data_IF_326771637844
#
_entry.id   IF_326771637844
#
_cell.length_a   1.000
_cell.length_b   1.000
_cell.length_c   1.000
_cell.angle_alpha   90.00
_cell.angle_beta   90.00
_cell.angle_gamma   90.00
#
_symmetry.space_group_name_H-M   'P 1'
#
loop_
_entity.id
_entity.type
_entity.pdbx_description
1 polymer ?
#
# COMPACT_ATOMS: atom_id res chain seq x y z
N UNK A 1 -5.35 4.66 13.09
CA UNK A 1 -4.78 5.28 11.81
C UNK A 1 -3.62 5.92 12.52
N UNK A 2 -3.06 5.95 13.63
CA UNK A 2 -2.27 6.47 14.61
C UNK A 2 -0.65 5.89 14.36
N UNK A 3 -0.27 4.46 14.10
CA UNK A 3 0.64 3.51 13.92
C UNK A 3 1.34 3.50 12.90
N UNK A 4 0.58 3.53 11.76
CA UNK A 4 0.65 3.27 10.11
C UNK A 4 1.99 4.28 9.66
N UNK A 5 2.06 5.81 10.16
CA UNK A 5 2.67 6.86 10.10
C UNK A 5 3.75 6.75 11.17
N UNK A 6 4.05 6.07 12.45
CA UNK A 6 5.31 6.27 13.17
C UNK A 6 6.75 5.60 12.12
N UNK A 7 6.64 4.72 11.97
CA UNK A 7 7.36 3.83 11.16
C UNK A 7 8.04 5.21 10.22
N UNK A 8 7.09 5.45 9.01
CA UNK A 8 7.67 6.06 7.75
C UNK A 8 8.11 7.36 8.83
N UNK A 9 7.72 7.83 9.66
CA UNK A 9 7.85 9.30 9.92
C UNK A 9 9.25 9.23 10.77
N UNK A 10 9.45 8.17 11.47
CA UNK A 10 10.75 7.74 11.90
C UNK A 10 12.01 7.51 11.12
N UNK A 11 12.16 6.99 10.05
CA UNK A 11 12.72 6.52 8.84
C UNK A 11 12.81 8.44 8.07
N UNK A 12 12.05 9.09 8.27
CA UNK A 12 12.27 10.06 7.82
C UNK A 12 13.23 11.16 8.46
N UNK A 13 12.44 10.87 9.67
CA UNK A 13 13.73 11.88 10.69
C UNK A 13 15.04 10.95 10.45
N UNK A 14 15.39 10.00 10.77
CA UNK A 14 16.73 9.19 10.96
C UNK A 14 17.45 9.60 9.69
N UNK A 15 16.39 9.89 8.12
CA UNK A 15 17.39 9.79 7.07
C UNK A 15 17.74 11.75 7.18
N UNK A 16 16.98 12.36 7.46
CA UNK A 16 17.14 13.84 8.18
C UNK A 16 18.37 14.00 8.68
N UNK A 17 18.50 13.50 9.81
CA UNK A 17 20.07 13.61 10.54
C UNK A 17 21.07 12.96 9.69
N UNK A 18 21.01 12.02 9.32
CA UNK A 18 22.34 11.50 8.22
C UNK A 18 22.64 12.50 7.53
N UNK A 19 21.54 12.79 6.65
CA UNK A 19 21.80 13.88 5.18
C UNK A 19 22.14 14.81 5.87
N UNK A 20 21.96 15.48 7.02
CA UNK A 20 21.56 16.92 7.53
C UNK A 20 20.88 17.94 7.00
N UNK A 21 19.66 17.73 6.66
CA UNK A 21 18.63 18.37 5.99
C UNK A 21 17.27 18.60 6.96
N UNK A 22 16.57 19.57 7.22
CA UNK A 22 15.27 19.60 7.59
C UNK A 22 13.98 19.05 7.03
N UNK A 23 13.26 18.53 7.61
CA UNK A 23 12.18 17.85 7.19
C UNK A 23 11.09 18.32 7.98
N UNK A 24 9.83 18.94 7.00
CA UNK A 24 8.61 19.16 7.62
C UNK A 24 7.42 18.72 7.13
N UNK A 25 6.39 17.77 8.08
CA UNK A 25 5.75 17.26 7.54
C UNK A 25 4.36 17.46 7.90
N UNK A 26 3.77 17.44 6.64
CA UNK A 26 1.84 18.26 6.31
C UNK A 26 1.18 16.78 6.40
N UNK A 27 -0.22 16.93 7.20
CA UNK A 27 -0.59 15.97 7.11
C UNK A 27 -2.24 15.76 6.10
N UNK A 28 -1.75 14.44 4.98
CA UNK A 28 -2.43 14.61 3.72
C UNK A 28 -3.52 14.75 3.87
N UNK A 29 -4.21 13.92 4.91
CA UNK A 29 -5.70 13.91 5.51
C UNK A 29 -6.26 15.48 5.54
N UNK A 30 -5.95 16.26 5.41
CA UNK A 30 -6.68 18.19 5.44
C UNK A 30 -7.14 17.69 3.65
N UNK A 31 -6.64 17.73 2.71
CA UNK A 31 -6.81 17.57 1.42
C UNK A 31 -7.96 16.67 0.52
N UNK A 32 -8.88 17.01 0.03
CA UNK A 32 -9.96 16.60 -0.52
C UNK A 32 -9.73 16.01 -2.16
N UNK A 33 -9.12 17.12 -2.33
CA UNK A 33 -9.24 17.77 -4.06
C UNK A 33 -7.66 17.88 -4.52
N UNK A 34 -7.20 17.74 -5.78
CA UNK A 34 -5.68 18.30 -5.76
C UNK A 34 -5.61 19.60 -5.90
N UNK A 35 -6.24 20.75 -6.44
CA UNK A 35 -6.45 21.91 -5.99
C UNK A 35 -6.46 22.57 -4.51
N UNK A 36 -6.67 21.44 -3.70
CA UNK A 36 -6.63 22.13 -1.90
C UNK A 36 -4.67 21.16 -1.56
N UNK A 37 -4.50 20.33 -2.36
CA UNK A 37 -3.15 19.81 -2.00
C UNK A 37 -2.00 20.83 -2.91
N UNK A 38 -2.51 21.38 -4.29
CA UNK A 38 -1.50 21.78 -5.12
C UNK A 38 -1.44 22.96 -4.32
N UNK A 39 -2.24 23.83 -3.83
CA UNK A 39 -1.82 25.36 -2.96
C UNK A 39 -1.19 24.86 -2.09
N UNK A 40 -1.46 23.99 -0.84
CA UNK A 40 -0.80 23.52 0.10
C UNK A 40 1.07 23.44 -0.52
N UNK A 41 0.61 22.17 -1.34
CA UNK A 41 2.28 22.46 -2.22
C UNK A 41 2.79 23.69 -2.10
N UNK A 42 2.36 24.68 -3.53
CA UNK A 42 3.06 25.77 -3.73
C UNK A 42 3.21 26.67 -2.83
N UNK A 43 2.21 26.41 -1.48
CA UNK A 43 2.55 27.72 -0.28
C UNK A 43 3.79 27.05 0.45
N UNK A 44 4.28 25.29 0.40
CA UNK A 44 5.80 25.50 1.13
C UNK A 44 6.83 25.70 0.45
N UNK A 45 6.67 25.61 -0.72
CA UNK A 45 7.50 26.04 -2.19
C UNK A 45 7.87 27.46 -1.94
N UNK A 46 7.21 28.13 -1.55
CA UNK A 46 6.66 29.68 -1.38
C UNK A 46 7.29 30.14 0.18
N UNK A 47 7.17 28.84 0.75
CA UNK A 47 8.15 29.36 2.03
C UNK A 47 9.45 28.91 2.00
N UNK A 48 10.08 28.12 1.00
CA UNK A 48 11.42 28.22 1.11
C UNK A 48 11.73 26.42 0.95
N UNK A 49 10.59 25.43 0.73
CA UNK A 49 11.00 24.29 0.28
C UNK A 49 11.61 23.55 -0.71
N UNK A 50 12.58 23.15 -0.38
CA UNK A 50 14.14 22.41 -1.67
C UNK A 50 13.50 21.46 -2.44
N UNK A 51 12.88 20.70 -1.76
CA UNK A 51 12.42 19.44 -2.30
C UNK A 51 10.72 19.07 -1.92
N UNK A 52 10.33 18.08 -2.56
CA UNK A 52 9.14 17.28 -1.71
C UNK A 52 8.31 15.64 -1.93
N UNK A 53 8.14 15.44 -0.71
CA UNK A 53 7.54 13.95 -0.74
C UNK A 53 6.35 13.91 -0.86
N UNK A 54 5.73 13.54 -1.49
CA UNK A 54 4.22 13.67 -1.52
C UNK A 54 3.52 12.23 -1.74
N UNK A 55 2.20 12.36 -0.95
CA UNK A 55 1.28 11.10 -0.79
C UNK A 55 0.29 11.38 -1.41
N UNK A 56 0.21 11.50 -2.74
CA UNK A 56 -0.86 11.97 -3.95
C UNK A 56 -2.23 11.82 -3.49
N UNK A 57 -2.85 12.66 -3.25
CA UNK A 57 -4.52 12.73 -3.12
C UNK A 57 -5.28 11.71 -4.75
N UNK A 58 -5.96 10.98 -4.92
CA UNK A 58 -6.27 9.90 -5.81
C UNK A 58 -7.23 11.17 -6.73
N UNK A 59 -6.16 12.07 -7.90
CA UNK A 59 -7.23 12.96 -8.37
C UNK A 59 -6.33 12.88 -10.30
N UNK A 60 -7.30 12.94 -10.84
CA UNK A 60 -6.39 12.80 -12.36
C UNK A 60 -5.95 14.28 -12.57
N UNK A 61 -6.45 15.52 -12.09
CA UNK A 61 -5.35 16.61 -12.42
C UNK A 61 -4.08 16.69 -11.75
N UNK A 62 -3.83 15.93 -10.74
CA UNK A 62 -2.75 16.54 -10.13
C UNK A 62 -1.37 16.49 -10.80
N UNK A 63 -1.37 15.10 -11.60
CA UNK A 63 -0.10 14.98 -12.45
C UNK A 63 0.17 16.03 -13.01
N UNK A 64 -0.91 16.55 -13.74
CA UNK A 64 -0.66 17.83 -15.07
C UNK A 64 0.33 18.45 -14.07
N UNK A 65 -0.06 19.05 -12.67
CA UNK A 65 0.07 20.24 -12.24
C UNK A 65 1.50 19.81 -11.22
N UNK A 66 1.53 18.71 -11.00
CA UNK A 66 3.05 18.29 -10.24
C UNK A 66 4.56 18.53 -11.37
N UNK A 67 3.61 18.09 -12.52
CA UNK A 67 4.64 18.20 -13.92
C UNK A 67 5.34 19.93 -14.12
N UNK A 68 4.81 21.02 -13.60
CA UNK A 68 4.67 22.59 -13.44
C UNK A 68 6.05 22.80 -12.44
N UNK A 69 5.83 21.70 -11.11
CA UNK A 69 6.82 22.33 -9.88
C UNK A 69 8.32 22.02 -10.55
N UNK A 70 8.93 23.25 -9.90
CA UNK A 70 10.55 23.16 -10.28
C UNK A 70 11.20 22.59 -9.09
N UNK A 71 11.15 22.12 -8.26
CA UNK A 71 11.91 21.64 -6.92
C UNK A 71 11.52 19.83 -7.00
N UNK A 72 12.94 19.22 -7.17
CA UNK A 72 12.34 17.61 -6.81
C UNK A 72 11.73 17.23 -6.53
N UNK A 73 10.96 16.50 -6.95
CA UNK A 73 9.44 15.87 -6.39
C UNK A 73 9.76 13.98 -6.52
N UNK A 74 9.15 13.49 -5.21
CA UNK A 74 9.13 12.16 -5.22
C UNK A 74 7.89 11.58 -4.84
N UNK A 75 7.00 10.74 -5.13
CA UNK A 75 5.23 10.41 -4.71
C UNK A 75 5.70 8.93 -4.23
N UNK A 76 4.97 8.94 -3.25
CA UNK A 76 5.15 8.18 -2.33
C UNK A 76 3.59 6.65 -2.76
N UNK A 77 3.20 7.06 -3.70
CA UNK A 77 2.50 5.94 -4.49
C UNK A 77 2.13 6.14 -6.11
N UNK A 78 2.01 5.60 -6.90
CA UNK A 78 1.88 5.85 -8.15
C UNK A 78 0.18 7.17 -8.48
N UNK A 79 0.37 8.12 -9.39
CA UNK A 79 -1.01 8.88 -9.93
C UNK A 79 -1.96 7.86 -10.75
N UNK A 80 -3.08 7.75 -10.03
CA UNK A 80 -4.26 7.61 -10.54
C UNK A 80 -4.30 8.45 -12.31
N UNK A 81 -3.88 7.80 -13.85
CA UNK A 81 -4.64 8.17 -14.82
C UNK A 81 -3.01 9.49 -15.25
N UNK A 82 -2.00 9.02 -15.05
CA UNK A 82 -0.71 9.51 -16.27
C UNK A 82 -1.12 9.26 -17.26
N UNK A 83 -1.26 9.96 -18.17
CA UNK A 83 -0.83 9.32 -19.81
C UNK A 83 0.32 8.45 -19.93
N UNK A 84 0.55 7.61 -20.94
CA UNK A 84 1.53 6.59 -21.23
C UNK A 84 2.89 7.36 -21.71
N UNK A 85 2.32 8.47 -22.17
CA UNK A 85 3.28 9.26 -22.90
C UNK A 85 3.94 10.87 -21.86
N UNK A 86 3.77 10.46 -21.25
CA UNK A 86 4.62 11.79 -19.99
C UNK A 86 5.89 11.22 -19.34
N UNK A 87 6.37 12.05 -19.04
CA UNK A 87 8.22 11.69 -18.25
C UNK A 87 7.09 10.98 -16.67
N UNK A 88 7.15 10.01 -16.11
CA UNK A 88 6.87 9.65 -14.86
C UNK A 88 6.90 10.44 -13.70
N UNK A 89 7.10 10.83 -12.63
CA UNK A 89 7.67 11.58 -11.54
C UNK A 89 7.69 10.55 -10.83
N UNK A 90 9.24 10.05 -10.16
CA UNK A 90 9.29 9.14 -9.39
C UNK A 90 8.59 9.13 -8.19
N UNK A 91 8.54 6.94 -8.30
CA UNK A 91 7.88 7.25 -7.09
C UNK A 91 8.41 6.14 -6.27
N UNK A 92 8.37 6.30 -5.00
CA UNK A 92 9.41 5.21 -3.98
C UNK A 92 7.97 4.28 -3.29
N UNK A 93 8.04 3.24 -3.51
CA UNK A 93 6.84 2.06 -3.05
C UNK A 93 7.50 0.81 -3.90
N UNK A 94 6.37 -0.05 -2.72
CA UNK A 94 6.76 -1.53 -2.95
C UNK A 94 6.33 -2.10 -4.24
N UNK A 95 6.77 -3.06 -4.87
CA UNK A 95 6.04 -3.66 -6.03
C UNK A 95 5.01 -4.20 -5.62
N UNK A 96 3.55 -3.64 -5.84
CA UNK A 96 2.30 -3.83 -5.66
C UNK A 96 1.66 -5.13 -6.13
N UNK A 97 2.68 -5.33 -7.88
CA UNK A 97 1.81 -6.61 -8.50
C UNK A 97 2.57 -7.87 -8.21
N UNK A 98 4.04 -7.65 -7.81
CA UNK A 98 4.49 -8.95 -6.91
C UNK A 98 4.14 -9.26 -5.44
N UNK A 99 3.77 -7.94 -4.97
CA UNK A 99 3.10 -8.61 -3.14
C UNK A 99 1.59 -9.01 -3.88
N UNK A 100 0.98 -9.13 -4.86
CA UNK A 100 -0.34 -10.03 -5.19
C UNK A 100 0.04 -10.93 -5.37
N UNK A 101 0.95 -11.34 -6.36
CA UNK A 101 1.14 -12.26 -7.01
C UNK A 101 2.26 -13.55 -5.32
N UNK A 102 2.75 -12.55 -4.54
CA UNK A 102 3.06 -13.49 -3.54
C UNK A 102 2.34 -13.67 -2.40
N UNK A 103 0.99 -13.18 -2.29
CA UNK A 103 -0.06 -13.87 -1.38
C UNK A 103 -0.05 -15.39 -1.83
N UNK A 104 -0.65 -15.36 -3.20
CA UNK A 104 -0.75 -16.76 -4.18
C UNK A 104 0.11 -17.43 -3.93
N UNK A 105 1.13 -17.11 -3.67
CA UNK A 105 2.69 -18.18 -3.86
C UNK A 105 2.60 -18.12 -2.00
N UNK A 106 2.30 -18.04 -1.03
CA UNK A 106 2.09 -17.96 0.34
C UNK A 106 0.69 -18.75 0.28
N UNK A 107 -0.02 -19.01 -0.13
CA UNK A 107 -1.09 -19.40 -0.09
C UNK A 107 -0.65 -20.99 -0.57
N UNK A 108 0.20 -21.27 -1.51
CA UNK A 108 0.21 -22.38 -2.24
C UNK A 108 1.34 -23.19 -1.65
N UNK A 109 2.19 -22.25 -1.04
CA UNK A 109 3.08 -23.14 -0.19
C UNK A 109 2.28 -23.94 1.09
N UNK A 110 1.46 -23.29 1.49
CA UNK A 110 0.40 -24.27 2.78
C UNK A 110 -0.50 -25.24 2.37
N UNK A 111 -0.71 -25.12 1.46
CA UNK A 111 -1.51 -26.15 0.34
C UNK A 111 -0.52 -27.29 -0.45
N UNK A 112 0.97 -27.23 -0.23
CA UNK A 112 1.23 -28.22 -0.84
C UNK A 112 1.52 -27.82 -2.31
N UNK A 113 1.25 -26.61 -3.01
CA UNK A 113 1.13 -26.15 -4.37
C UNK A 113 -0.31 -26.69 -5.08
N UNK A 114 -0.92 -27.31 -4.01
CA UNK A 114 -2.56 -28.02 -4.49
C UNK A 114 -3.78 -26.93 -4.71
N UNK A 115 -4.67 -26.31 -5.31
CA UNK A 115 -5.64 -25.64 -4.89
C UNK A 115 -7.06 -25.79 -5.73
N UNK A 116 -7.03 -27.29 -6.22
CA UNK A 116 -7.75 -28.02 -6.39
C UNK A 116 -9.54 -27.97 -5.88
N UNK A 117 -10.22 -27.18 -6.18
CA UNK A 117 -11.49 -27.58 -5.71
C UNK A 117 -11.72 -25.88 -4.78
N UNK A 118 -10.36 -25.29 -4.43
CA UNK A 118 -10.61 -24.45 -2.99
C UNK A 118 -11.13 -23.17 -3.90
N UNK A 119 -11.56 -22.64 -3.39
CA UNK A 119 -12.59 -21.44 -3.67
C UNK A 119 -12.12 -20.53 -2.55
N UNK A 120 -11.97 -18.78 -3.67
CA UNK A 120 -11.28 -17.54 -3.29
C UNK A 120 -12.31 -16.06 -3.15
N UNK A 121 -12.20 -15.62 -2.04
CA UNK A 121 -12.67 -14.40 -2.20
C UNK A 121 -11.52 -13.35 -2.53
N UNK A 122 -11.78 -12.27 -3.02
CA UNK A 122 -10.65 -11.08 -3.17
C UNK A 122 -11.78 -9.91 -2.46
N UNK A 123 -11.11 -9.42 -1.38
CA UNK A 123 -11.55 -8.68 -0.82
C UNK A 123 -10.89 -7.27 -0.60
N UNK A 124 -11.05 -5.90 -1.02
CA UNK A 124 -10.16 -4.55 -1.47
C UNK A 124 -11.11 -3.69 -0.71
N UNK A 125 -10.64 -2.25 -0.55
CA UNK A 125 -10.86 -1.35 0.16
C UNK A 125 -11.77 -0.59 -0.85
N UNK A 126 -12.58 0.41 -1.05
CA UNK A 126 -13.50 1.21 -1.82
C UNK A 126 -12.48 1.95 -2.39
N UNK A 127 -11.32 2.19 -1.96
CA UNK A 127 -10.48 3.26 -2.72
C UNK A 127 -9.65 2.30 -3.81
N UNK A 128 -9.89 2.88 -4.44
CA UNK A 128 -9.36 1.75 -5.92
C UNK A 128 -8.18 2.84 -6.64
N UNK A 129 -7.05 3.09 -5.40
CA UNK A 129 -5.57 3.12 -6.11
C UNK A 129 -4.87 2.69 -6.73
N UNK A 130 -4.09 3.04 -7.49
CA UNK A 130 -3.05 2.23 -8.41
C UNK A 130 -2.36 0.60 -7.84
N UNK A 131 -2.22 1.05 -6.44
CA UNK A 131 -1.48 -0.05 -5.47
C UNK A 131 -2.46 -0.83 -5.73
N UNK A 132 -3.68 -0.57 -5.47
CA UNK A 132 -4.74 -1.94 -4.98
C UNK A 132 -5.30 -2.81 -6.55
N UNK A 133 -5.05 -1.90 -7.35
CA UNK A 133 -5.35 -2.11 -8.70
C UNK A 133 -4.50 -3.20 -9.29
N UNK A 134 -3.01 -3.12 -9.11
CA UNK A 134 -1.99 -3.58 -8.67
C UNK A 134 -2.23 -5.19 -8.23
N UNK A 135 -2.28 -4.82 -7.02
CA UNK A 135 -2.05 -6.13 -6.14
C UNK A 135 -3.51 -7.20 -6.20
N UNK A 136 -4.76 -6.12 -6.89
CA UNK A 136 -5.71 -7.50 -7.16
C UNK A 136 -5.36 -7.91 -8.74
N UNK A 137 -4.74 -7.70 -9.45
CA UNK A 137 -3.89 -8.37 -11.10
C UNK A 137 -3.08 -9.13 -10.77
N UNK A 138 -2.20 -8.73 -9.85
CA UNK A 138 -1.31 -9.84 -9.21
C UNK A 138 -1.94 -11.33 -8.00
N UNK A 139 -2.78 -10.62 -7.80
CA UNK A 139 -3.82 -12.10 -7.29
C UNK A 139 -4.07 -12.77 -8.34
N UNK A 140 -4.90 -12.31 -9.34
CA UNK A 140 -5.96 -12.58 -10.04
C UNK A 140 -4.90 -13.67 -11.33
N UNK A 141 -3.38 -12.76 -11.84
CA UNK A 141 -3.02 -13.70 -12.82
C UNK A 141 -2.18 -14.72 -12.25
N UNK A 142 -1.93 -14.86 -10.87
CA UNK A 142 -1.43 -15.99 -10.28
C UNK A 142 -2.02 -17.20 -9.82
N UNK A 143 -3.30 -16.60 -9.57
CA UNK A 143 -4.53 -17.46 -9.28
C UNK A 143 -5.28 -18.10 -10.54
N UNK A 144 -4.68 -17.77 -11.68
CA UNK A 144 -5.33 -17.90 -13.13
C UNK A 144 -4.17 -19.37 -13.93
N UNK A 145 -3.13 -19.25 -12.65
CA UNK A 145 -1.93 -20.52 -12.85
C UNK A 145 -2.42 -21.55 -12.09
N UNK A 146 -3.77 -21.61 -11.27
CA UNK A 146 -3.97 -22.69 -10.42
C UNK A 146 -5.22 -23.61 -10.74
N UNK A 147 -5.63 -24.39 -9.76
CA UNK A 147 -6.95 -25.14 -9.69
C UNK A 147 -7.94 -24.56 -9.28
N UNK A 148 -7.92 -23.50 -8.70
CA UNK A 148 -8.80 -22.53 -7.59
C UNK A 148 -9.62 -21.64 -8.37
N UNK A 149 -10.31 -21.45 -7.74
CA UNK A 149 -12.14 -20.81 -8.42
C UNK A 149 -11.97 -19.08 -7.52
N UNK A 150 -11.76 -18.54 -8.41
CA UNK A 150 -12.22 -16.76 -7.86
C UNK A 150 -13.91 -16.46 -7.60
N UNK A 151 -14.37 -16.98 -6.31
CA UNK A 151 -15.82 -16.46 -6.51
C UNK A 151 -15.99 -15.22 -6.48
N UNK A 152 -15.96 -14.48 -6.24
CA UNK A 152 -15.91 -13.16 -5.88
C UNK A 152 -14.98 -12.20 -5.52
N UNK A 153 -15.01 -10.80 -6.11
CA UNK A 153 -14.42 -9.55 -5.74
C UNK A 153 -15.10 -8.65 -5.66
N UNK A 154 -14.86 -7.86 -4.05
CA UNK A 154 -16.02 -7.28 -3.28
C UNK A 154 -14.90 -6.32 -2.48
N UNK A 155 -15.32 -5.06 -2.92
CA UNK A 155 -15.38 -4.13 -2.39
C UNK A 155 -15.34 -3.36 -0.77
N UNK A 156 -14.83 -3.40 0.43
CA UNK A 156 -15.51 -2.91 1.80
C UNK A 156 -16.12 -1.30 1.55
N UNK A 157 -17.12 -1.49 1.88
CA UNK A 157 -18.13 -0.52 1.90
C UNK A 157 -18.61 -0.10 3.29
N UNK A 158 -19.28 1.31 3.46
CA UNK A 158 -19.81 1.56 4.51
C UNK A 158 -20.44 0.64 5.26
N UNK A 159 -21.12 -0.14 4.65
CA UNK A 159 -21.93 -1.69 4.97
C UNK A 159 -21.28 -3.33 5.33
N UNK A 160 -20.98 -3.24 6.63
CA UNK A 160 -20.14 -4.77 6.81
C UNK A 160 -20.88 -5.37 6.52
N UNK A 161 -21.86 -5.90 6.28
CA UNK A 161 -23.26 -6.99 5.63
C UNK A 161 -22.72 -7.39 3.84
N UNK A 162 -21.87 -6.68 3.27
CA UNK A 162 -21.81 -7.07 2.28
C UNK A 162 -20.68 -8.13 2.03
N UNK A 163 -19.65 -8.75 3.20
CA UNK A 163 -18.91 -9.37 3.28
C UNK A 163 -19.87 -10.96 3.60
N UNK A 164 -20.88 -10.88 4.37
CA UNK A 164 -21.76 -11.89 4.98
C UNK A 164 -22.63 -12.57 4.01
N UNK A 165 -22.92 -11.49 2.58
CA UNK A 165 -23.94 -11.72 1.84
C UNK A 165 -23.16 -12.76 0.92
N UNK A 166 -21.47 -12.68 0.71
CA UNK A 166 -21.05 -13.15 -0.40
C UNK A 166 -21.26 -14.98 -0.12
N UNK A 167 -20.59 -15.41 -1.41
CA UNK A 167 -20.44 -16.87 -1.16
C UNK A 167 -19.46 -17.27 -0.41
N UNK A 168 -19.74 -18.37 0.33
CA UNK A 168 -18.83 -19.23 1.08
C UNK A 168 -17.46 -19.07 0.62
N UNK A 169 -16.06 -19.00 0.61
CA UNK A 169 -14.88 -19.68 0.05
C UNK A 169 -14.03 -20.10 1.29
N UNK A 170 -12.80 -20.86 0.84
CA UNK A 170 -12.14 -21.58 1.86
C UNK A 170 -10.82 -20.40 1.70
N UNK A 171 -10.38 -19.87 1.41
CA UNK A 171 -9.43 -18.40 1.08
C UNK A 171 -10.23 -16.93 1.13
N UNK A 172 -9.19 -16.26 1.68
CA UNK A 172 -9.61 -14.58 1.17
C UNK A 172 -8.88 -13.91 1.63
N UNK A 173 -8.35 -13.19 0.44
CA UNK A 173 -7.22 -11.90 0.21
C UNK A 173 -7.63 -11.08 0.21
N UNK A 174 -7.13 -9.84 1.76
CA UNK A 174 -7.32 -9.10 1.73
C UNK A 174 -6.27 -7.94 1.34
N UNK A 175 -6.57 -7.07 0.26
CA UNK A 175 -5.88 -6.16 -0.31
C UNK A 175 -5.12 -5.11 0.09
N UNK A 176 -6.07 -4.33 1.17
CA UNK A 176 -4.97 -3.27 2.15
C UNK A 176 -5.55 -3.66 3.60
N UNK A 177 -4.92 -2.65 4.36
CA UNK A 177 -4.84 -2.77 5.64
C UNK A 177 -6.88 -2.69 6.05
N UNK A 178 -7.59 -1.72 5.64
CA UNK A 178 -8.71 -1.68 5.67
C UNK A 178 -9.60 -2.78 5.35
N UNK A 179 -9.36 -3.24 4.50
CA UNK A 179 -10.13 -4.62 4.06
C UNK A 179 -9.79 -5.97 4.80
N UNK A 180 -8.90 -6.31 5.52
CA UNK A 180 -7.95 -6.86 6.27
C UNK A 180 -8.55 -7.16 7.79
N UNK A 181 -8.62 -5.68 8.41
CA UNK A 181 -9.38 -5.72 9.18
C UNK A 181 -10.74 -5.64 9.57
N UNK A 182 -11.55 -4.99 8.35
CA UNK A 182 -12.83 -5.82 7.94
C UNK A 182 -12.78 -7.15 8.03
N UNK A 183 -12.17 -7.95 7.42
CA UNK A 183 -12.12 -9.42 6.72
C UNK A 183 -11.93 -9.90 8.25
N UNK A 184 -10.73 -9.48 8.56
CA UNK A 184 -10.81 -10.27 10.87
C UNK A 184 -11.93 -10.18 11.70
N UNK A 185 -12.81 -8.88 11.16
CA UNK A 185 -13.47 -8.84 12.54
C UNK A 185 -14.65 -9.94 11.93
N UNK A 186 -14.70 -9.89 10.81
CA UNK A 186 -15.82 -10.79 10.58
C UNK A 186 -15.87 -12.19 10.59
N UNK A 187 -14.87 -12.80 10.38
CA UNK A 187 -13.98 -14.00 10.51
C UNK A 187 -14.45 -14.45 12.36
N UNK A 188 -13.80 -13.50 12.89
CA UNK A 188 -14.12 -13.17 14.05
C UNK A 188 -15.26 -13.54 14.92
N UNK A 189 -15.99 -12.79 14.51
CA UNK A 189 -17.44 -12.64 14.87
C UNK A 189 -18.05 -13.92 14.30
N UNK A 190 -17.90 -15.13 13.61
CA UNK A 190 -17.92 -16.02 12.96
C UNK A 190 -19.04 -15.66 11.83
N UNK A 191 -19.16 -14.36 11.29
CA UNK A 191 -19.50 -13.59 10.00
C UNK A 191 -19.39 -14.41 8.65
N UNK A 192 -18.24 -14.71 8.96
CA UNK A 192 -18.05 -15.42 7.69
C UNK A 192 -17.17 -16.81 7.89
N UNK A 193 -17.71 -17.99 8.19
CA UNK A 193 -16.99 -19.02 9.15
C UNK A 193 -16.00 -19.68 8.01
N UNK A 194 -15.04 -20.34 8.60
CA UNK A 194 -14.09 -21.11 7.90
C UNK A 194 -13.11 -20.43 6.62
N UNK A 195 -13.42 -19.27 6.64
CA UNK A 195 -12.29 -18.41 5.72
C UNK A 195 -11.21 -18.14 5.74
N UNK A 196 -9.78 -18.71 5.98
CA UNK A 196 -8.04 -18.23 6.16
C UNK A 196 -8.38 -17.06 5.41
N UNK A 197 -7.31 -16.13 6.30
CA UNK A 197 -7.26 -14.56 4.99
C UNK A 197 -5.50 -14.68 5.39
N UNK A 198 -5.50 -14.12 4.12
CA UNK A 198 -3.96 -13.53 3.39
C UNK A 198 -4.13 -12.58 3.09
N UNK A 199 -3.35 -11.23 3.69
CA UNK A 199 -3.15 -10.24 3.05
C UNK A 199 -2.29 -9.33 3.88
N UNK A 200 -2.99 -7.87 3.06
CA UNK A 200 -1.53 -6.92 2.84
C UNK A 200 -1.81 -5.66 4.14
N UNK A 201 -1.31 -5.57 4.89
CA UNK A 201 -1.39 -4.13 5.81
C UNK A 201 -0.29 -4.48 6.89
N UNK A 202 -0.26 -3.58 7.93
CA UNK A 202 0.60 -2.86 8.79
C UNK A 202 -0.10 -2.62 10.28
N UNK A 203 -1.53 -2.33 10.58
CA UNK A 203 -1.69 -1.97 11.36
C UNK A 203 -2.03 -2.90 13.06
N UNK A 204 -1.86 -2.35 14.19
CA UNK A 204 -1.90 -3.47 14.90
C UNK A 204 -3.20 -4.20 14.90
N UNK A 205 -4.37 -3.90 14.48
CA UNK A 205 -5.40 -5.03 14.05
C UNK A 205 -5.11 -5.76 12.95
N UNK A 206 -4.33 -5.94 12.31
CA UNK A 206 -3.81 -6.77 11.44
C UNK A 206 -3.00 -8.07 12.22
N UNK A 207 -1.89 -7.53 12.39
CA UNK A 207 -1.12 -8.12 13.74
C UNK A 207 -2.05 -9.03 14.38
N UNK A 208 -3.16 -8.26 14.85
CA UNK A 208 -3.62 -9.12 16.49
C UNK A 208 -4.34 -10.30 15.37
N UNK A 209 -4.96 -10.02 14.53
CA UNK A 209 -5.90 -11.14 13.98
C UNK A 209 -4.89 -12.56 13.02
N UNK A 210 -3.63 -12.00 12.96
CA UNK A 210 -2.90 -12.72 12.57
C UNK A 210 -2.27 -13.80 13.71
N UNK A 211 -2.13 -13.21 14.89
CA UNK A 211 -1.54 -13.64 16.53
C UNK A 211 -2.93 -14.25 17.07
N UNK A 212 -4.15 -14.47 16.28
CA UNK A 212 -5.10 -14.82 16.93
C UNK A 212 -5.92 -15.93 16.36
N UNK A 213 -5.35 -15.96 14.92
CA UNK A 213 -5.21 -16.89 13.60
C UNK A 213 -6.41 -16.81 12.92
N UNK A 214 -7.05 -16.16 12.38
CA UNK A 214 -8.15 -15.55 11.18
C UNK A 214 -7.39 -15.13 10.59
N UNK A 215 -6.03 -14.66 10.29
CA UNK A 215 -5.28 -14.53 9.09
C UNK A 215 -3.66 -15.58 9.48
N UNK A 216 -3.77 -15.92 8.17
CA UNK A 216 -2.49 -16.81 8.04
C UNK A 216 -1.38 -16.49 7.56
N UNK A 217 -1.31 -15.55 6.59
CA UNK A 217 0.08 -14.79 6.44
C UNK A 217 -0.58 -13.24 6.02
N UNK A 218 0.73 -12.53 6.58
CA UNK A 218 0.33 -10.69 5.99
C UNK A 218 2.00 -10.27 5.18
N UNK A 219 1.73 -9.67 4.45
CA UNK A 219 2.97 -8.65 3.57
C UNK A 219 2.05 -7.42 3.92
N UNK A 220 3.54 -6.86 4.72
CA UNK A 220 3.96 -5.49 5.42
C UNK A 220 4.56 -4.82 4.79
N UNK A 221 4.59 -4.15 4.28
CA UNK A 221 5.13 -2.43 3.75
C UNK A 221 6.69 -2.41 4.44
N UNK A 222 8.01 -2.22 4.37
CA UNK A 222 8.76 -1.66 4.98
C UNK A 222 8.31 0.03 5.24
N UNK A 223 7.62 0.53 5.38
CA UNK A 223 6.88 1.79 6.13
C UNK A 223 8.77 2.70 6.69
N UNK A 224 9.36 2.04 7.21
CA UNK A 224 10.43 2.83 7.40
C UNK A 224 11.26 2.66 6.59
N UNK A 225 11.97 2.00 5.56
CA UNK A 225 12.79 2.33 4.35
C UNK A 225 11.75 3.52 3.54
N UNK A 226 10.37 3.25 3.45
CA UNK A 226 9.63 3.97 2.09
C UNK A 226 10.26 5.87 2.94
N UNK A 227 9.74 5.92 4.03
CA UNK A 227 10.34 7.16 4.73
C UNK A 227 11.96 7.38 4.50
N UNK A 228 12.61 6.68 4.64
CA UNK A 228 14.51 6.69 4.46
C UNK A 228 14.78 6.67 3.41
N UNK A 229 14.09 6.16 2.46
CA UNK A 229 15.14 6.37 1.26
C UNK A 229 14.20 7.38 0.49
N UNK A 230 13.11 7.70 0.37
CA UNK A 230 12.58 8.30 -0.30
C UNK A 230 13.41 10.24 0.08
N UNK A 231 13.59 10.15 1.42
CA UNK A 231 14.77 11.23 1.49
C UNK A 231 16.12 11.17 1.57
N UNK A 232 16.25 10.59 1.48
CA UNK A 232 17.68 9.77 1.34
C UNK A 232 17.95 10.62 -0.70
N UNK A 233 17.31 10.16 -1.16
CA UNK A 233 16.77 9.92 -2.67
C UNK A 233 16.86 11.94 -3.15
N UNK A 234 16.13 12.36 -2.08
CA UNK A 234 15.87 13.44 -2.54
C UNK A 234 16.60 14.27 -1.73
N UNK A 235 17.48 14.24 -1.53
CA UNK A 235 19.22 14.78 -0.78
C UNK A 235 19.92 14.79 -1.41
N UNK A 236 20.25 13.63 -2.21
CA UNK A 236 20.87 13.36 -3.32
C UNK A 236 21.10 14.29 -4.45
N UNK A 237 19.62 14.70 -4.45
CA UNK A 237 18.83 15.58 -6.00
C UNK A 237 19.58 17.12 -5.53
N UNK A 238 19.31 17.47 -4.13
CA UNK A 238 19.46 18.45 -3.91
C UNK A 238 20.97 19.20 -3.54
N UNK A 239 21.93 18.17 -3.26
CA UNK A 239 23.18 18.20 -3.20
C UNK A 239 24.24 18.26 -4.75
N UNK A 240 23.38 17.66 -5.70
CA UNK A 240 24.00 17.49 -7.02
C UNK A 240 22.92 17.90 -7.23
N UNK A 241 23.17 19.05 -8.34
CA UNK A 241 22.36 19.83 -9.75
C UNK A 241 22.34 18.65 -10.44
N UNK A 242 23.09 17.88 -10.88
CA UNK A 242 22.91 17.16 -12.37
C UNK A 242 21.82 15.68 -11.54
N UNK A 243 21.83 15.66 -10.77
CA UNK A 243 20.96 14.39 -10.59
C UNK A 243 19.66 14.50 -10.30
N UNK A 244 19.31 13.47 -11.16
CA UNK A 244 17.85 13.47 -11.42
C UNK A 244 16.76 12.26 -10.27
N UNK A 245 16.26 12.77 -9.54
CA UNK A 245 15.35 11.80 -8.36
C UNK A 245 14.75 10.49 -9.41
N UNK A 246 15.49 9.15 -8.51
CA UNK A 246 15.01 7.99 -9.15
C UNK A 246 13.70 7.93 -8.73
N UNK A 247 12.65 6.50 -9.08
CA UNK A 247 11.96 5.62 -8.45
C UNK A 247 12.62 4.93 -7.58
N UNK A 248 11.86 4.03 -6.73
CA UNK A 248 12.57 3.44 -5.78
C UNK A 248 11.47 1.78 -5.60
N UNK A 249 12.24 0.88 -5.77
CA UNK A 249 10.91 -0.33 -5.27
C UNK A 249 11.39 -1.30 -3.87
N UNK A 250 11.02 -0.85 -3.07
CA UNK A 250 10.98 -0.65 -1.70
C UNK A 250 10.75 -2.22 -1.22
N UNK A 251 11.31 -2.58 0.31
CA UNK A 251 10.98 -4.26 0.37
C UNK A 251 9.61 -4.35 1.10
N UNK A 252 9.42 -5.32 1.36
CA UNK A 252 8.26 -5.84 2.15
C UNK A 252 8.29 -6.98 3.31
N UNK A 253 7.94 -7.47 4.01
CA UNK A 253 8.22 -8.39 4.78
C UNK A 253 6.90 -9.44 5.14
N UNK A 254 7.26 -10.48 4.48
CA UNK A 254 6.18 -11.55 4.80
C UNK A 254 5.98 -12.05 6.66
N UNK A 255 4.58 -11.61 6.88
CA UNK A 255 4.91 -11.92 8.70
C UNK A 255 3.40 -13.16 8.80
N UNK A 256 4.03 -14.07 9.84
CA UNK A 256 3.51 -15.10 9.67
C UNK A 256 3.71 -15.51 11.51
N UNK A 257 2.69 -16.01 12.12
CA UNK A 257 2.21 -16.25 13.73
C UNK A 257 3.53 -16.54 14.32
N UNK A 258 4.42 -17.62 14.00
CA UNK A 258 5.54 -17.86 14.27
C UNK A 258 7.10 -16.97 14.17
N UNK A 259 6.98 -15.89 13.52
CA UNK A 259 7.71 -14.90 13.49
C UNK A 259 7.34 -13.36 13.30
N UNK A 260 5.91 -13.16 14.33
CA UNK A 260 5.49 -12.01 14.33
C UNK A 260 5.97 -11.00 16.00
N UNK A 261 6.95 -11.61 15.92
CA UNK A 261 7.56 -10.77 17.60
C UNK A 261 9.01 -11.44 17.53
N UNK A 262 9.71 -11.70 16.54
CA UNK A 262 11.05 -11.86 16.26
C UNK A 262 12.07 -11.07 15.88
#
# INVERSE_FOLDING_TARGET
MKTQWSAFKYGLKMAAQDENVDVFIINPTQFQTAKEEMSAIQHEIDKGADALIIEPVADETLAEQLKKIKVPVLLLSELSAAPENTSKIPVAEPDHYEMGKRLVEELLKDNDGKLKQKKVGIFLSNNRSEAIKKREKGVQDALSETDAKICWVTEAGEDAKLLKQQEKVDYLFALDDRSLVEAGKAVKENEIYGSMIYGIGCSTEAAYYLDTGEAECLLVPDEFNVGYESLVELSHALKKMTYCVHGKVLSYTVLRKENLFS
#
